data_IF_690020435089
#
_entry.id   IF_690020435089
#
_cell.length_a   1.000
_cell.length_b   1.000
_cell.length_c   1.000
_cell.angle_alpha   90.00
_cell.angle_beta   90.00
_cell.angle_gamma   90.00
#
_symmetry.space_group_name_H-M   'P 1'
#
loop_
_entity.id
_entity.type
_entity.pdbx_description
1 polymer ?
#
# COMPACT_ATOMS: atom_id res chain seq x y z
N UNK A 1 2.72 12.21 -26.28
CA UNK A 1 2.72 11.08 -25.12
C UNK A 1 2.63 11.20 -23.70
N UNK A 2 1.15 10.95 -23.57
CA UNK A 2 0.62 10.77 -21.95
C UNK A 2 1.55 9.45 -22.11
N UNK A 3 2.32 9.59 -21.42
CA UNK A 3 3.05 8.43 -20.43
C UNK A 3 2.54 7.65 -19.38
N UNK A 4 2.00 6.82 -18.87
CA UNK A 4 1.68 6.52 -17.74
C UNK A 4 2.74 6.40 -16.70
N UNK A 5 2.74 6.11 -15.81
CA UNK A 5 3.40 6.43 -14.82
C UNK A 5 4.11 4.66 -14.79
N UNK A 6 5.51 4.60 -14.57
CA UNK A 6 5.95 3.54 -14.54
C UNK A 6 6.89 2.53 -13.21
N UNK A 7 6.25 3.34 -12.57
CA UNK A 7 6.31 3.11 -10.74
C UNK A 7 5.48 3.67 -9.98
N UNK A 8 5.03 3.41 -9.26
CA UNK A 8 4.31 3.18 -7.63
C UNK A 8 3.90 2.62 -6.77
N UNK A 9 3.65 3.24 -4.96
CA UNK A 9 3.65 2.15 -4.18
C UNK A 9 2.34 2.40 -3.85
N UNK A 10 1.76 1.36 -2.96
CA UNK A 10 0.39 1.35 -2.28
C UNK A 10 1.07 0.60 -0.89
N UNK A 11 0.39 1.17 0.42
CA UNK A 11 1.15 1.11 1.72
C UNK A 11 -1.00 0.25 1.57
N UNK A 12 -0.34 -1.32 2.44
CA UNK A 12 -1.66 -1.98 2.63
C UNK A 12 -1.74 -2.34 3.89
N UNK A 13 -3.04 -2.50 4.89
CA UNK A 13 -3.35 -3.41 5.71
C UNK A 13 -4.49 -4.45 5.35
N UNK A 14 -4.29 -5.50 6.14
CA UNK A 14 -5.07 -6.53 5.23
C UNK A 14 -5.48 -7.39 6.41
N UNK A 15 -6.53 -8.04 6.86
CA UNK A 15 -6.53 -9.07 7.77
C UNK A 15 -8.12 -9.32 7.26
N UNK A 16 -8.39 -10.39 7.80
CA UNK A 16 -10.06 -11.06 7.71
C UNK A 16 -10.88 -10.54 8.68
N UNK A 17 -10.98 -9.67 10.08
CA UNK A 17 -11.52 -8.88 11.12
C UNK A 17 -10.65 -7.28 10.57
N UNK A 18 -10.36 -6.70 9.28
CA UNK A 18 -10.47 -5.89 9.15
C UNK A 18 -11.47 -4.79 8.65
N UNK A 19 -11.22 -3.87 9.91
CA UNK A 19 -12.37 -2.38 10.13
C UNK A 19 -11.58 -1.42 8.97
N UNK A 20 -12.23 -1.12 8.21
CA UNK A 20 -11.35 -0.09 7.28
C UNK A 20 -11.87 1.18 8.00
N UNK A 21 -12.89 2.00 8.79
CA UNK A 21 -13.08 2.90 9.19
C UNK A 21 -11.81 3.22 10.92
N UNK A 22 -11.98 2.24 11.82
CA UNK A 22 -10.68 2.01 12.33
C UNK A 22 -9.60 2.41 12.32
N UNK A 23 -8.88 1.64 11.01
CA UNK A 23 -7.69 2.06 10.00
C UNK A 23 -7.39 3.67 10.11
N UNK A 24 -8.33 4.24 9.10
CA UNK A 24 -8.81 6.05 8.59
C UNK A 24 -8.82 6.35 9.91
N UNK A 25 -9.30 6.27 11.28
CA UNK A 25 -9.42 7.24 12.29
C UNK A 25 -7.60 7.00 12.97
N UNK A 26 -7.20 5.55 12.82
CA UNK A 26 -5.74 5.33 13.36
C UNK A 26 -4.79 6.53 13.08
N UNK A 27 -4.77 6.42 11.33
CA UNK A 27 -3.95 7.37 10.45
C UNK A 27 -4.25 9.00 10.29
N UNK A 28 -5.46 8.87 10.73
CA UNK A 28 -6.01 10.18 10.66
C UNK A 28 -6.27 10.80 8.96
N UNK A 29 -6.39 9.96 7.82
CA UNK A 29 -6.71 10.20 6.91
C UNK A 29 -7.51 9.07 6.06
N UNK A 30 -8.40 9.48 5.08
CA UNK A 30 -9.00 8.81 4.40
C UNK A 30 -8.61 7.94 3.13
N UNK A 31 -8.95 6.34 3.01
CA UNK A 31 -7.92 5.57 2.22
C UNK A 31 -8.39 5.62 1.05
N UNK A 32 -7.86 5.61 -0.26
CA UNK A 32 -7.84 5.20 -1.41
C UNK A 32 -8.57 3.80 -1.50
N UNK A 33 -8.54 2.93 -1.06
CA UNK A 33 -8.65 1.29 -0.80
C UNK A 33 -9.40 0.97 0.10
N UNK A 34 -11.02 1.15 0.58
CA UNK A 34 -11.26 0.15 1.49
C UNK A 34 -12.07 -1.14 0.84
N UNK A 35 -11.52 -2.20 2.05
CA UNK A 35 -12.89 -3.55 1.38
C UNK A 35 -13.19 -4.08 2.88
N UNK A 36 -14.27 -4.17 3.52
CA UNK A 36 -14.66 -5.22 4.28
C UNK A 36 -15.06 -6.37 3.62
N UNK A 37 -14.36 -7.90 4.56
CA UNK A 37 -14.39 -9.41 3.78
C UNK A 37 -16.04 -9.06 3.72
N UNK A 38 -16.72 -10.56 2.55
CA UNK A 38 -18.01 -10.43 3.01
C UNK A 38 -18.44 -9.34 2.14
N UNK A 39 -18.10 -7.85 1.97
CA UNK A 39 -18.88 -7.06 1.63
C UNK A 39 -18.65 -6.41 -0.23
N UNK A 40 -19.59 -6.46 -1.34
CA UNK A 40 -19.14 -5.67 -2.28
C UNK A 40 -18.56 -4.28 -2.21
N UNK A 41 -17.49 -4.82 -3.13
CA UNK A 41 -16.49 -3.52 -3.45
C UNK A 41 -16.35 -2.73 -4.22
N UNK A 42 -15.66 -1.82 -5.18
CA UNK A 42 -15.35 -0.94 -6.04
C UNK A 42 -14.24 -1.32 -6.89
N UNK A 43 -14.10 -1.91 -7.65
CA UNK A 43 -12.75 -2.25 -8.39
C UNK A 43 -11.92 -0.71 -8.40
N UNK A 44 -10.64 -1.08 -9.33
CA UNK A 44 -9.85 0.28 -9.49
C UNK A 44 -10.43 0.73 -10.85
N UNK A 45 -11.34 0.10 -12.02
CA UNK A 45 -11.96 0.64 -12.95
C UNK A 45 -13.19 1.33 -12.53
N UNK A 46 -13.90 1.85 -11.47
CA UNK A 46 -15.03 2.15 -11.04
C UNK A 46 -16.28 1.21 -10.75
N UNK A 47 -15.88 -0.19 -10.82
CA UNK A 47 -17.25 -0.54 -10.79
C UNK A 47 -17.02 -1.59 -10.18
N UNK A 48 -18.75 -1.83 -9.45
CA UNK A 48 -19.06 -2.92 -8.47
C UNK A 48 -18.78 -3.97 -8.59
N UNK A 49 -17.41 -4.40 -8.06
CA UNK A 49 -17.29 -6.31 -8.03
C UNK A 49 -18.15 -7.06 -7.83
N UNK A 50 -17.83 -8.02 -9.03
CA UNK A 50 -19.28 -9.22 -9.30
C UNK A 50 -18.74 -10.39 -7.59
N UNK A 51 -17.84 -10.11 -7.21
CA UNK A 51 -17.68 -11.32 -5.72
C UNK A 51 -17.43 -10.47 -4.69
N UNK A 52 -17.81 -10.82 -3.21
CA UNK A 52 -17.27 -9.84 -2.29
C UNK A 52 -15.73 -10.26 -2.02
N UNK A 53 -15.29 -8.82 -1.36
CA UNK A 53 -13.96 -8.91 -0.59
C UNK A 53 -13.50 -10.52 0.03
N UNK A 54 -12.28 -10.95 -0.60
CA UNK A 54 -12.19 -12.03 0.24
C UNK A 54 -11.65 -12.32 1.81
N UNK A 55 -10.75 -10.76 1.31
CA UNK A 55 -9.93 -10.41 2.78
C UNK A 55 -10.44 -8.80 3.32
N UNK A 56 -10.40 -8.24 4.10
CA UNK A 56 -10.18 -7.17 4.85
C UNK A 56 -9.29 -6.53 4.28
N UNK A 57 -9.46 -4.74 3.86
CA UNK A 57 -8.18 -4.50 3.10
C UNK A 57 -8.33 -2.82 3.69
N UNK A 58 -7.65 -1.87 3.82
CA UNK A 58 -7.55 -0.91 3.98
C UNK A 58 -6.13 -0.58 3.54
N UNK A 59 -5.99 0.71 2.76
CA UNK A 59 -4.42 1.05 1.14
C UNK A 59 -4.49 2.63 1.32
N UNK A 60 -3.46 3.06 0.97
CA UNK A 60 -3.38 4.62 0.28
C UNK A 60 -1.99 4.55 -0.45
N UNK A 61 -2.86 5.12 -1.79
CA UNK A 61 -1.80 5.10 -3.15
C UNK A 61 -0.89 6.50 -2.90
N UNK A 62 0.27 6.34 -3.78
CA UNK A 62 1.32 7.37 -4.02
C UNK A 62 0.80 8.01 -5.40
N UNK A 63 0.54 7.21 -6.50
CA UNK A 63 0.34 7.48 -7.55
C UNK A 63 -0.42 8.75 -7.79
N UNK A 64 -0.97 9.07 -7.40
CA UNK A 64 -1.69 10.44 -7.35
C UNK A 64 -1.10 11.74 -7.47
N UNK A 65 -0.41 11.59 -6.01
CA UNK A 65 0.28 12.78 -5.70
C UNK A 65 1.86 12.52 -6.25
N UNK A 66 2.91 11.89 -6.11
CA UNK A 66 3.60 11.71 -6.88
C UNK A 66 4.01 11.53 -8.09
N UNK A 67 4.53 12.12 -8.67
CA UNK A 67 5.16 11.79 -10.53
C UNK A 67 6.65 11.83 -10.88
N UNK A 68 6.98 10.49 -10.77
CA UNK A 68 8.02 9.86 -10.95
C UNK A 68 8.08 8.22 -11.12
N UNK A 69 9.01 7.93 -11.81
CA UNK A 69 9.52 6.16 -12.29
C UNK A 69 10.45 6.04 -11.56
N UNK A 70 10.28 5.86 -10.56
CA UNK A 70 11.64 5.20 -9.40
C UNK A 70 10.55 5.09 -7.98
N UNK A 71 10.85 3.75 -7.23
CA UNK A 71 9.88 3.40 -6.45
C UNK A 71 10.23 4.25 -4.69
N UNK A 72 11.40 4.93 -5.03
CA UNK A 72 12.14 5.68 -3.50
C UNK A 72 10.98 7.31 -3.96
N UNK A 73 10.40 8.34 -4.45
CA UNK A 73 9.83 8.98 -3.99
C UNK A 73 8.57 8.16 -3.87
N UNK A 74 7.61 7.55 -4.32
CA UNK A 74 6.72 6.93 -3.78
C UNK A 74 6.57 6.28 -2.36
N UNK A 75 7.53 5.49 -2.18
CA UNK A 75 7.88 4.97 -0.82
C UNK A 75 7.94 6.00 -0.07
N UNK A 76 8.76 7.02 -0.08
CA UNK A 76 9.22 8.38 0.64
C UNK A 76 7.90 8.79 1.33
N UNK A 77 7.07 9.50 0.16
CA UNK A 77 5.51 10.13 0.31
C UNK A 77 4.62 9.00 1.17
N UNK A 78 4.45 7.75 1.19
CA UNK A 78 3.90 7.30 2.04
C UNK A 78 4.58 6.66 3.19
N UNK A 79 5.87 7.23 3.87
CA UNK A 79 6.33 7.44 4.97
C UNK A 79 5.76 8.62 5.36
N UNK A 80 6.32 9.64 5.07
CA UNK A 80 5.51 11.09 5.17
C UNK A 80 4.02 11.22 5.80
N UNK A 81 3.83 10.63 4.65
CA UNK A 81 1.88 10.99 4.98
C UNK A 81 1.75 9.84 5.73
N UNK A 82 2.33 8.80 6.40
CA UNK A 82 1.19 7.96 7.35
C UNK A 82 1.94 8.20 8.73
N UNK A 83 3.18 9.15 8.62
CA UNK A 83 4.00 9.47 9.64
C UNK A 83 4.82 8.29 10.22
N UNK A 84 5.29 7.51 9.36
CA UNK A 84 6.32 6.14 9.55
C UNK A 84 7.36 6.90 10.30
N UNK A 85 8.40 5.57 10.76
CA UNK A 85 7.27 4.47 11.94
C UNK A 85 6.84 4.83 13.31
N UNK A 86 5.56 4.12 13.29
CA UNK A 86 4.44 4.43 14.23
C UNK A 86 5.09 3.75 15.74
N UNK A 87 5.55 3.77 16.73
CA UNK A 87 5.87 2.85 17.63
C UNK A 87 5.01 1.86 18.41
N UNK A 88 3.86 2.19 18.20
CA UNK A 88 2.70 1.40 18.44
C UNK A 88 1.92 0.19 17.28
N UNK A 89 2.24 0.70 15.93
CA UNK A 89 2.11 0.29 15.17
C UNK A 89 1.72 -1.55 15.29
N UNK A 90 3.33 -2.05 15.09
CA UNK A 90 3.85 -3.29 15.41
C UNK A 90 3.01 -3.86 16.18
N UNK A 91 2.73 -3.46 17.39
CA UNK A 91 1.53 -4.06 18.55
C UNK A 91 0.15 -4.54 18.06
N UNK A 92 -0.08 -2.93 17.86
CA UNK A 92 -1.63 -3.16 17.22
C UNK A 92 -2.18 -3.58 15.80
N UNK A 93 -1.02 -3.84 14.82
CA UNK A 93 -1.89 -5.37 13.53
C UNK A 93 -1.52 -6.71 14.35
N UNK A 94 -0.74 -7.03 15.41
CA UNK A 94 -0.68 -8.09 15.60
C UNK A 94 -2.36 -8.78 16.79
N UNK A 95 -2.30 -7.50 17.91
CA UNK A 95 -3.89 -7.16 18.66
C UNK A 95 -5.13 -7.33 17.77
N UNK A 96 -5.26 -7.25 15.96
CA UNK A 96 -6.14 -6.66 15.55
C UNK A 96 -5.60 -7.85 14.79
N UNK A 97 -5.15 -8.77 14.30
CA UNK A 97 -4.62 -10.19 13.22
C UNK A 97 -4.48 -9.45 12.00
N UNK A 98 -3.83 -8.66 11.48
CA UNK A 98 -3.76 -7.64 10.35
C UNK A 98 -1.96 -7.51 10.31
N UNK A 99 -1.57 -7.64 8.80
CA UNK A 99 -0.32 -7.44 8.28
C UNK A 99 -0.58 -6.15 7.26
N UNK A 100 0.70 -5.49 7.60
CA UNK A 100 0.64 -4.63 6.18
C UNK A 100 2.29 -4.47 5.72
N UNK A 101 1.73 -4.31 4.52
CA UNK A 101 2.76 -4.20 3.33
C UNK A 101 2.53 -2.80 2.57
N UNK A 102 4.08 -2.72 2.26
CA UNK A 102 4.34 -1.83 0.99
C UNK A 102 3.72 -2.89 -0.46
N UNK A 103 2.90 -2.56 -1.16
CA UNK A 103 2.78 -3.07 -2.93
C UNK A 103 3.37 -2.12 -3.68
N UNK A 104 4.66 -2.28 -4.78
CA UNK A 104 5.13 -1.60 -5.07
C UNK A 104 5.54 -2.22 -7.07
N UNK A 105 4.24 -1.93 -7.88
CA UNK A 105 4.25 -1.22 -8.78
C UNK A 105 5.46 -1.30 -9.84
N UNK A 106 5.97 -2.06 -10.39
CA UNK A 106 7.41 -1.47 -11.02
C UNK A 106 7.30 -2.08 -12.64
N UNK A 107 7.12 -1.49 -13.93
CA UNK A 107 6.60 -1.45 -15.50
C UNK A 107 8.10 -1.74 -15.76
N UNK A 108 8.95 -2.67 -15.58
CA UNK A 108 9.89 -2.89 -16.30
C UNK A 108 9.88 -3.53 -18.12
N UNK A 109 8.83 -2.71 -18.72
CA UNK A 109 9.25 -3.10 -20.40
C UNK A 109 9.97 -3.25 -21.12
N UNK A 110 11.69 -2.45 -20.63
CA UNK A 110 12.68 -1.99 -21.40
C UNK A 110 13.54 -3.10 -21.01
N UNK A 111 13.45 -3.52 -20.16
CA UNK A 111 14.08 -4.73 -19.39
C UNK A 111 15.46 -4.60 -18.37
N UNK A 112 15.72 -2.95 -18.83
CA UNK A 112 16.48 -2.04 -17.90
C UNK A 112 16.54 -1.51 -16.81
N UNK A 113 15.41 -1.32 -16.58
CA UNK A 113 15.04 -0.56 -15.06
C UNK A 113 15.58 -1.82 -14.67
N UNK A 114 16.32 -1.56 -12.93
CA UNK A 114 16.33 -2.25 -11.46
C UNK A 114 15.44 -1.99 -10.58
N UNK A 115 14.14 -2.18 -9.76
CA UNK A 115 13.34 -1.49 -8.76
C UNK A 115 14.28 -1.86 -7.50
N UNK A 116 14.42 -0.66 -6.98
CA UNK A 116 14.81 -0.27 -5.98
C UNK A 116 14.46 0.61 -4.66
N UNK A 117 14.91 -0.14 -3.50
CA UNK A 117 13.94 0.25 -2.69
C UNK A 117 14.98 0.56 -1.24
N UNK A 118 15.14 1.80 -0.77
CA UNK A 118 16.33 2.67 -0.04
C UNK A 118 16.22 1.58 1.35
N UNK A 119 17.54 1.30 1.99
CA UNK A 119 17.82 0.28 2.96
C UNK A 119 17.13 0.91 4.18
N UNK A 120 16.79 2.34 4.43
CA UNK A 120 16.30 3.13 5.51
C UNK A 120 14.77 2.62 5.73
N UNK A 121 13.99 2.50 4.46
CA UNK A 121 12.97 2.25 4.11
C UNK A 121 12.77 1.08 4.67
N UNK A 122 13.70 -0.03 3.70
CA UNK A 122 13.56 -1.33 4.43
C UNK A 122 13.93 -1.67 6.12
N UNK A 123 14.88 -1.05 6.90
CA UNK A 123 15.07 -0.91 8.23
C UNK A 123 13.22 -0.82 8.77
N UNK A 124 13.06 0.63 8.49
CA UNK A 124 11.88 0.60 8.79
C UNK A 124 10.45 -0.09 8.78
N UNK A 125 10.45 -0.85 7.54
CA UNK A 125 9.00 -1.33 7.54
C UNK A 125 9.83 -2.84 8.38
N UNK A 126 10.90 -2.88 8.49
CA UNK A 126 11.26 -4.42 9.20
C UNK A 126 10.79 -4.28 10.79
N UNK A 127 10.52 -2.71 11.47
CA UNK A 127 11.37 -2.95 12.48
C UNK A 127 9.69 -2.89 12.80
N UNK A 128 8.65 -2.21 12.24
CA UNK A 128 7.37 -2.83 12.37
C UNK A 128 6.75 -3.93 12.49
N UNK A 129 7.08 -4.90 11.67
CA UNK A 129 7.01 -6.02 10.99
C UNK A 129 6.21 -6.08 9.65
N UNK A 130 6.20 -4.93 8.84
CA UNK A 130 5.56 -4.70 7.42
C UNK A 130 6.57 -5.60 6.78
N UNK A 131 5.88 -5.92 5.46
CA UNK A 131 6.83 -6.22 4.26
C UNK A 131 6.93 -5.43 3.11
N UNK A 132 8.22 -5.62 2.39
CA UNK A 132 7.70 -4.55 0.88
C UNK A 132 7.82 -5.93 -0.70
N UNK A 133 7.00 -5.84 -1.36
CA UNK A 133 6.41 -6.53 -2.07
C UNK A 133 6.79 -5.70 -3.48
N UNK A 134 7.18 -6.19 -4.85
CA UNK A 134 7.67 -5.80 -5.97
C UNK A 134 6.71 -6.60 -6.78
N UNK A 135 5.61 -6.18 -7.42
CA UNK A 135 5.41 -6.46 -8.60
C UNK A 135 5.74 -6.23 -10.00
N UNK A 136 6.85 -6.79 -10.42
CA UNK A 136 7.65 -6.41 -11.53
C UNK A 136 6.84 -6.63 -12.70
N UNK A 137 6.24 -6.37 -13.85
CA UNK A 137 5.76 -6.63 -15.16
C UNK A 137 6.59 -5.94 -16.38
N UNK A 138 6.73 -7.11 -17.08
CA UNK A 138 8.00 -6.83 -18.36
C UNK A 138 6.83 -7.25 -19.75
#
# INVERSE_FOLDING_TARGET
>A
MTGYQRAHATFYISGDALVPSFWSEYFGIEPDIAITKGEPFTTPSGRPSRVPGRVGLWGVESKSAVRSDSLEPHLRYLIEYLNLPRSDLRQLLAEKHTHMRFFCYWDNETGNRVPDVPDDIRTIMEAMGGTIEIDEYR
#
